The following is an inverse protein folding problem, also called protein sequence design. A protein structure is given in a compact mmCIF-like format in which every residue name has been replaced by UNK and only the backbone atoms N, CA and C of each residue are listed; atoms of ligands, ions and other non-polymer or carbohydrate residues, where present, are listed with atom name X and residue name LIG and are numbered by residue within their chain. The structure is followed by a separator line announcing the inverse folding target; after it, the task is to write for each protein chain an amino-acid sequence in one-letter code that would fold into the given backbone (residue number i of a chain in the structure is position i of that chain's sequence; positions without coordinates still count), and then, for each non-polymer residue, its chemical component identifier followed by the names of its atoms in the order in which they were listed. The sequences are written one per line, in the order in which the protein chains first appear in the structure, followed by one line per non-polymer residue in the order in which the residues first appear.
data_IF_905601355289
#
_entry.id   IF_905601355289
#
_cell.length_a   1.000
_cell.length_b   1.000
_cell.length_c   1.000
_cell.angle_alpha   90.00
_cell.angle_beta   90.00
_cell.angle_gamma   90.00
#
_symmetry.space_group_name_H-M   'P 1'
#
loop_
_entity.id
_entity.type
_entity.pdbx_description
1 polymer ?
#
# COMPACT_ATOMS: atom_id res chain seq x y z
N UNK A 1 17.00 1.79 9.92
CA UNK A 1 15.84 2.52 9.72
C UNK A 1 16.45 3.85 8.81
N UNK A 2 17.51 4.14 8.55
CA UNK A 2 17.72 4.88 7.22
C UNK A 2 17.97 4.14 5.45
N UNK A 3 17.73 3.17 5.71
CA UNK A 3 17.05 2.09 4.67
C UNK A 3 15.51 2.65 4.08
N UNK A 4 14.74 2.73 4.86
CA UNK A 4 13.47 2.74 4.44
C UNK A 4 13.25 4.43 4.07
N UNK A 5 13.97 5.11 4.53
CA UNK A 5 13.91 6.76 4.32
C UNK A 5 14.32 6.69 2.92
N UNK A 6 15.61 6.00 1.82
CA UNK A 6 15.88 6.51 0.69
C UNK A 6 15.29 5.43 0.17
N UNK A 7 14.08 4.53 0.65
CA UNK A 7 13.40 3.97 -0.25
C UNK A 7 11.86 4.43 -0.78
N UNK A 8 11.65 5.14 0.63
CA UNK A 8 10.69 6.21 0.18
C UNK A 8 10.86 7.48 -0.70
N UNK A 9 11.76 8.19 -0.21
CA UNK A 9 12.46 9.10 -1.87
C UNK A 9 12.28 8.82 -2.86
N UNK A 10 12.41 7.47 -3.38
CA UNK A 10 12.36 6.50 -4.53
C UNK A 10 10.70 6.62 -5.15
N UNK A 11 9.66 6.69 -4.44
CA UNK A 11 8.72 6.41 -4.66
C UNK A 11 8.23 7.87 -4.66
N UNK A 12 8.87 8.65 -3.96
CA UNK A 12 8.01 10.40 -4.43
C UNK A 12 8.50 11.45 -5.30
N UNK A 13 9.98 10.47 -5.67
CA UNK A 13 10.49 11.24 -6.96
C UNK A 13 10.62 10.51 -8.54
N UNK A 14 10.23 8.59 -8.39
CA UNK A 14 9.69 8.10 -9.94
C UNK A 14 8.32 8.97 -10.46
N UNK A 15 8.55 9.47 -11.95
CA UNK A 15 7.42 10.30 -11.90
C UNK A 15 6.23 8.94 -12.83
N UNK A 16 4.82 9.41 -12.74
CA UNK A 16 3.66 8.60 -12.95
C UNK A 16 4.16 7.71 -14.18
N UNK A 17 4.77 7.57 -15.12
CA UNK A 17 4.59 7.34 -16.47
C UNK A 17 5.63 5.93 -15.71
N UNK A 18 6.02 5.57 -15.05
CA UNK A 18 6.44 4.51 -14.43
C UNK A 18 5.95 3.67 -13.15
N UNK A 19 5.28 4.32 -12.40
CA UNK A 19 5.24 4.18 -11.19
C UNK A 19 3.53 4.18 -11.39
N UNK A 20 3.04 3.08 -11.82
CA UNK A 20 1.16 2.62 -11.99
C UNK A 20 1.11 1.96 -10.31
N UNK A 21 -0.07 1.81 -10.38
CA UNK A 21 -0.44 1.10 -9.24
C UNK A 21 -0.60 -0.13 -8.89
N UNK A 22 -0.85 -0.53 -10.15
CA UNK A 22 0.03 -2.23 -10.18
C UNK A 22 1.59 -2.56 -10.09
N UNK A 23 2.08 -1.59 -10.83
CA UNK A 23 3.69 -1.27 -10.34
C UNK A 23 4.63 -0.95 -8.62
N UNK A 24 3.80 -0.20 -8.31
CA UNK A 24 3.58 -0.24 -6.94
C UNK A 24 3.47 -1.44 -5.80
N UNK A 25 2.22 -1.60 -6.20
CA UNK A 25 1.70 -2.85 -5.12
C UNK A 25 2.56 -4.10 -5.95
N UNK A 26 3.49 -4.27 -6.56
CA UNK A 26 4.13 -5.20 -6.79
C UNK A 26 5.64 -4.94 -5.89
N UNK A 27 6.09 -3.66 -6.19
CA UNK A 27 7.57 -3.17 -5.26
C UNK A 27 7.33 -3.21 -3.97
N UNK A 28 5.67 -3.16 -3.31
CA UNK A 28 5.52 -3.00 -2.03
C UNK A 28 5.48 -5.07 -1.42
N UNK A 29 4.97 -5.73 -2.11
CA UNK A 29 5.27 -7.44 -1.78
C UNK A 29 6.41 -7.36 -1.92
N UNK A 30 7.57 -7.03 -2.53
CA UNK A 30 8.82 -7.08 -2.57
C UNK A 30 9.02 -7.05 -0.41
N UNK A 31 8.62 -5.66 -0.22
CA UNK A 31 8.60 -5.50 0.73
C UNK A 31 8.47 -6.99 2.56
N UNK A 32 7.66 -8.10 2.23
CA UNK A 32 7.66 -9.34 2.50
C UNK A 32 8.38 -10.05 2.83
N UNK A 33 9.27 -10.41 2.18
CA UNK A 33 10.83 -10.60 1.91
C UNK A 33 11.43 -10.52 3.81
N UNK A 34 11.13 -9.27 4.06
CA UNK A 34 11.65 -8.57 5.19
C UNK A 34 10.84 -9.22 6.42
N UNK A 35 9.80 -9.90 6.52
CA UNK A 35 8.75 -10.68 7.38
C UNK A 35 7.70 -9.97 7.42
N UNK A 36 7.11 -8.71 6.62
CA UNK A 36 5.78 -7.95 6.83
C UNK A 36 4.99 -8.63 5.52
N UNK A 37 3.89 -9.09 6.59
CA UNK A 37 2.93 -9.68 6.00
C UNK A 37 2.25 -8.59 5.20
N UNK A 38 1.76 -8.52 3.51
CA UNK A 38 1.11 -7.78 2.36
C UNK A 38 0.10 -8.13 1.69
N UNK A 39 -0.99 -8.02 2.34
CA UNK A 39 -2.17 -8.05 1.40
C UNK A 39 -2.23 -6.93 0.24
N UNK A 40 -2.97 -7.10 -0.51
CA UNK A 40 -3.48 -6.39 -1.43
C UNK A 40 -4.86 -6.53 -2.10
N UNK A 41 -5.60 -5.49 -2.01
CA UNK A 41 -7.10 -5.46 -1.91
C UNK A 41 -7.40 -4.66 -3.33
N UNK A 42 -8.26 -5.45 -4.11
CA UNK A 42 -7.46 -4.99 -5.77
C UNK A 42 -9.43 -4.42 -5.78
N UNK A 43 -10.13 -3.48 -6.84
CA UNK A 43 -11.13 -3.16 -6.70
C UNK A 43 -12.05 -4.08 -6.47
N UNK A 44 -12.15 -5.42 -7.09
CA UNK A 44 -13.49 -6.34 -6.94
C UNK A 44 -13.70 -6.80 -5.43
N UNK A 45 -12.15 -6.47 -4.56
CA UNK A 45 -12.38 -7.31 -2.69
C UNK A 45 -12.89 -5.79 -2.53
N UNK A 46 -12.50 -4.58 -2.53
CA UNK A 46 -12.76 -3.51 -2.10
C UNK A 46 -14.69 -2.80 -2.27
N UNK A 47 -15.00 -3.51 -3.74
CA UNK A 47 -16.39 -3.80 -4.05
C UNK A 47 -17.01 -4.66 -3.03
N UNK A 48 -16.81 -5.65 -2.66
CA UNK A 48 -17.49 -6.77 -1.54
C UNK A 48 -17.04 -6.25 0.01
N UNK A 49 -16.22 -5.55 0.07
CA UNK A 49 -15.87 -5.13 1.67
C UNK A 49 -16.91 -3.56 1.75
N UNK A 50 -17.54 -3.33 1.03
CA UNK A 50 -17.98 -1.94 1.04
C UNK A 50 -17.31 -0.94 0.69
N UNK A 51 -16.41 -0.40 0.43
CA UNK A 51 -15.45 0.58 0.71
C UNK A 51 -15.71 1.47 -0.99
N UNK A 52 -16.88 1.85 -0.65
CA UNK A 52 -17.39 2.69 -1.74
C UNK A 52 -16.77 3.95 -2.04
N UNK A 53 -16.47 4.94 -0.68
CA UNK A 53 -15.68 5.66 -0.80
C UNK A 53 -14.35 5.97 -1.57
N UNK A 54 -13.62 4.88 -1.40
CA UNK A 54 -12.16 4.67 -2.03
C UNK A 54 -12.14 4.68 -3.73
N UNK A 55 -13.19 3.65 -3.85
CA UNK A 55 -13.70 3.31 -5.38
C UNK A 55 -14.08 4.39 -5.87
N UNK A 56 -14.92 5.43 -5.46
CA UNK A 56 -15.47 6.58 -5.67
C UNK A 56 -13.90 7.55 -6.33
N UNK A 57 -12.68 7.51 -5.99
CA UNK A 57 -12.18 8.26 -6.00
C UNK A 57 -11.16 7.51 -7.36
N UNK A 58 -11.37 5.77 -7.12
CA UNK A 58 -10.54 5.70 -8.63
C UNK A 58 -11.53 5.75 -10.16
N UNK A 59 -12.12 5.75 -9.50
CA UNK A 59 -13.11 5.70 -10.86
C UNK A 59 -12.85 6.50 -12.19
N UNK A 60 -11.92 7.80 -12.23
CA UNK A 60 -12.14 8.38 -12.67
C UNK A 60 -10.44 8.17 -13.54
N UNK A 61 -9.50 7.51 -13.02
CA UNK A 61 -8.54 6.75 -13.61
C UNK A 61 -8.37 5.52 -14.28
N UNK A 62 -7.37 5.59 -15.47
CA UNK A 62 -7.63 4.61 -16.74
C UNK A 62 -6.71 3.12 -15.58
N UNK A 63 -6.41 3.72 -14.51
CA UNK A 63 -6.15 2.37 -13.86
C UNK A 63 -7.08 1.81 -12.55
N UNK A 64 -6.92 0.40 -12.36
CA UNK A 64 -7.64 -0.03 -10.94
C UNK A 64 -6.87 0.98 -9.57
N UNK A 65 -7.77 1.21 -8.87
CA UNK A 65 -7.48 1.33 -7.20
C UNK A 65 -7.07 0.21 -6.53
N UNK A 66 -6.05 0.37 -5.73
CA UNK A 66 -5.36 -0.68 -5.31
C UNK A 66 -4.90 -0.34 -3.60
N UNK A 67 -5.60 -0.99 -2.62
CA UNK A 67 -5.41 -0.78 -1.39
C UNK A 67 -4.33 -1.94 -1.41
N UNK A 68 -3.16 -1.38 -0.65
CA UNK A 68 -2.26 -2.32 0.22
C UNK A 68 -2.09 -1.91 1.57
N UNK A 69 -2.18 -3.57 2.22
CA UNK A 69 -2.41 -3.47 4.01
C UNK A 69 -1.20 -4.10 4.19
N UNK A 70 -0.07 -3.15 4.69
CA UNK A 70 1.29 -3.96 5.71
C UNK A 70 0.89 -4.70 7.27
N UNK A 71 1.30 -5.49 7.30
CA UNK A 71 0.93 -5.61 8.97
C UNK A 71 2.34 -6.30 9.47
N UNK A 72 2.70 -5.43 10.25
CA UNK A 72 4.10 -5.91 11.00
C UNK A 72 3.66 -6.43 12.39
N UNK A 73 4.07 -7.31 12.72
CA UNK A 73 3.87 -8.04 13.80
C UNK A 73 5.38 -8.12 14.81
N UNK A 74 5.64 -6.78 15.13
CA UNK A 74 6.67 -6.31 15.65
C UNK A 74 6.62 -6.50 17.10
N UNK A 75 7.42 -8.12 17.30
CA UNK A 75 8.06 -8.74 18.67
C UNK A 75 6.75 -9.12 19.52
N UNK A 76 6.49 -9.78 19.78
CA UNK A 76 6.04 -11.26 21.04
C UNK A 76 6.09 -10.54 22.06
N UNK A 77 5.83 -9.78 22.47
CA UNK A 77 5.53 -8.81 24.00
C UNK A 77 4.52 -8.12 23.66
N UNK A 78 3.51 -9.51 24.21
CA UNK A 78 1.81 -9.63 24.87
C UNK A 78 1.64 -7.79 25.71
N UNK A 79 0.83 -6.74 25.39
CA UNK A 79 0.61 -5.82 25.92
C UNK A 79 0.97 -4.09 25.18
N UNK A 80 1.15 -4.09 23.65
CA UNK A 80 1.27 -2.69 22.99
C UNK A 80 -0.25 -3.02 22.01
N UNK A 81 -0.83 -1.46 22.58
CA UNK A 81 -1.76 -1.59 21.45
C UNK A 81 -1.37 -1.38 19.91
N UNK A 82 -2.10 -2.05 19.01
CA UNK A 82 -1.79 -2.00 17.73
C UNK A 82 -1.49 -0.76 17.04
N UNK A 83 -0.26 -0.35 16.86
CA UNK A 83 0.02 0.99 15.85
C UNK A 83 -0.91 0.38 14.44
N UNK A 84 -1.54 1.26 13.84
CA UNK A 84 -1.79 1.48 12.63
C UNK A 84 -1.54 2.21 11.84
N UNK A 85 -0.50 3.13 11.19
CA UNK A 85 0.11 3.47 10.18
C UNK A 85 -1.17 3.76 9.22
N UNK A 86 -1.95 4.81 8.53
CA UNK A 86 -2.78 4.61 7.56
C UNK A 86 -1.85 5.57 6.16
N UNK A 87 -1.27 5.21 5.43
CA UNK A 87 -0.68 6.69 4.39
C UNK A 87 -1.82 6.06 3.10
N UNK A 88 -1.86 7.68 2.68
CA UNK A 88 -1.93 7.76 0.96
C UNK A 88 -1.43 7.75 0.02
N UNK A 89 -1.34 7.18 -1.22
CA UNK A 89 -0.66 7.49 -2.58
C UNK A 89 -2.11 7.31 -3.65
N UNK A 90 -1.83 8.95 -3.71
CA UNK A 90 -2.61 9.05 -5.22
C UNK A 90 -1.52 8.83 -6.09
N UNK A 91 -1.84 7.88 -7.36
CA UNK A 91 -1.23 7.83 -8.75
C UNK A 91 -1.77 8.29 -9.78
N UNK A 92 -1.71 9.29 -10.46
CA UNK A 92 -2.35 9.51 -11.66
C UNK A 92 -1.69 8.46 -12.48
#
# INVERSE_FOLDING_TARGET
MQRVSSWLETFVNEPSNVLNPEAYAKRIKELSKFGLKVEVLNEAKMKRLGMWSLLGVGRGSQYESQLVIIRWEGNKSKKKKPTMLCWKRCLF
#
